data_IF_038276282254
#
_entry.id   IF_038276282254
#
_cell.length_a   1.000
_cell.length_b   1.000
_cell.length_c   1.000
_cell.angle_alpha   90.00
_cell.angle_beta   90.00
_cell.angle_gamma   90.00
#
_symmetry.space_group_name_H-M   'P 1'
#
loop_
_entity.id
_entity.type
_entity.pdbx_description
1 polymer ?
#
# COMPACT_ATOMS: atom_id res chain seq x y z
N UNK A 1 -7.58 -2.86 27.33
CA UNK A 1 -8.67 -2.94 26.04
C UNK A 1 -7.76 -3.67 25.40
N UNK A 2 -7.98 -4.62 24.61
CA UNK A 2 -6.70 -5.16 23.32
C UNK A 2 -6.60 -4.16 22.35
N UNK A 3 -6.01 -4.55 21.59
CA UNK A 3 -5.73 -3.04 20.18
C UNK A 3 -6.23 -3.79 18.97
N UNK A 4 -7.29 -2.80 18.57
CA UNK A 4 -8.03 -3.33 17.57
C UNK A 4 -7.28 -3.17 16.59
N UNK A 5 -8.21 -3.94 15.32
CA UNK A 5 -7.71 -4.33 14.11
C UNK A 5 -7.43 -2.92 13.57
N UNK A 6 -8.25 -1.64 13.60
CA UNK A 6 -8.35 -0.46 12.95
C UNK A 6 -6.70 0.07 13.26
N UNK A 7 -6.44 -0.39 14.92
CA UNK A 7 -4.93 0.11 15.41
C UNK A 7 -4.08 -0.51 14.92
N UNK A 8 -3.91 -1.51 15.14
CA UNK A 8 -2.98 -2.17 14.22
C UNK A 8 -2.86 -2.20 12.61
N UNK A 9 -3.86 -1.63 11.86
CA UNK A 9 -3.22 -1.28 10.46
C UNK A 9 -3.09 -0.01 9.71
N UNK A 10 -4.93 0.94 10.12
CA UNK A 10 -5.04 1.42 9.28
C UNK A 10 -3.68 2.64 9.26
N UNK A 11 -3.52 3.14 10.90
CA UNK A 11 -2.23 3.90 11.16
C UNK A 11 -0.74 3.38 10.88
N UNK A 12 -0.84 2.16 10.80
CA UNK A 12 0.15 1.49 10.39
C UNK A 12 1.13 2.05 8.94
N UNK A 13 0.30 1.57 7.75
CA UNK A 13 0.09 1.94 6.69
C UNK A 13 0.30 3.26 6.16
N UNK A 14 -0.63 3.88 7.20
CA UNK A 14 -0.49 5.39 6.39
C UNK A 14 0.62 5.51 7.29
N UNK A 15 1.70 5.46 8.46
CA UNK A 15 3.31 5.74 8.40
C UNK A 15 4.00 5.18 7.41
N UNK A 16 3.88 3.98 6.63
CA UNK A 16 4.43 3.83 5.71
C UNK A 16 4.46 4.32 4.54
N UNK A 17 3.48 4.42 4.30
CA UNK A 17 2.74 5.78 3.03
C UNK A 17 3.53 7.00 3.36
N UNK A 18 3.44 7.51 4.44
CA UNK A 18 4.08 9.28 4.43
C UNK A 18 5.63 8.31 4.30
N UNK A 19 5.93 8.07 4.99
CA UNK A 19 7.80 7.37 4.65
C UNK A 19 8.20 7.39 3.39
N UNK A 20 7.20 6.80 2.03
CA UNK A 20 7.58 6.83 0.77
C UNK A 20 7.54 7.91 0.18
N UNK A 21 6.36 8.74 0.80
CA UNK A 21 6.47 10.47 0.10
C UNK A 21 7.99 11.00 0.71
N UNK A 22 8.35 11.11 1.24
CA UNK A 22 9.56 11.46 2.37
C UNK A 22 10.39 11.28 1.30
N UNK A 23 10.54 9.99 0.93
CA UNK A 23 11.79 9.00 0.37
C UNK A 23 11.96 9.51 -1.23
N UNK A 24 10.57 9.47 -1.73
CA UNK A 24 10.37 10.42 -2.87
C UNK A 24 10.74 11.50 -3.32
N UNK A 25 10.73 12.65 -2.24
CA UNK A 25 10.93 13.87 -2.12
C UNK A 25 12.49 13.90 -2.17
N UNK A 26 13.21 13.07 -1.20
CA UNK A 26 14.51 13.17 -1.67
C UNK A 26 15.41 12.33 -2.49
N UNK A 27 14.62 11.86 -3.12
CA UNK A 27 14.70 10.82 -4.66
C UNK A 27 14.90 11.96 -5.45
N UNK A 28 13.95 12.70 -5.57
CA UNK A 28 13.92 14.51 -6.51
C UNK A 28 15.11 15.01 -6.46
N UNK A 29 15.09 15.27 -5.04
CA UNK A 29 16.35 16.54 -4.66
C UNK A 29 17.73 15.82 -4.54
N UNK A 30 17.70 14.33 -5.13
CA UNK A 30 18.93 13.57 -5.51
C UNK A 30 19.61 14.27 -6.74
N UNK A 31 18.30 13.68 -7.58
CA UNK A 31 18.11 13.58 -9.67
C UNK A 31 18.73 15.28 -9.48
N UNK A 32 17.84 16.05 -8.95
CA UNK A 32 18.23 17.19 -9.15
C UNK A 32 19.95 18.35 -8.91
N UNK A 33 20.43 17.51 -7.93
CA UNK A 33 21.26 17.93 -6.92
C UNK A 33 22.77 16.95 -8.39
N UNK A 34 22.31 15.44 -8.46
CA UNK A 34 23.26 15.05 -9.68
C UNK A 34 22.89 15.28 -10.77
N UNK A 35 22.40 15.83 -11.84
CA UNK A 35 22.01 16.09 -13.23
C UNK A 35 21.41 15.01 -14.03
N UNK A 36 20.41 14.05 -12.77
CA UNK A 36 19.70 13.31 -13.51
C UNK A 36 18.53 13.11 -13.79
N UNK A 37 18.12 12.44 -14.59
CA UNK A 37 16.40 12.02 -15.06
C UNK A 37 15.64 11.83 -14.26
N UNK A 38 14.55 12.60 -12.99
CA UNK A 38 13.97 11.75 -12.51
C UNK A 38 13.35 10.73 -12.81
N UNK A 39 12.86 10.41 -14.31
CA UNK A 39 11.72 9.76 -14.47
C UNK A 39 12.55 8.17 -14.83
N UNK A 40 14.28 8.36 -15.03
CA UNK A 40 14.80 7.16 -15.25
C UNK A 40 15.13 6.64 -13.49
N UNK A 41 14.63 7.18 -12.47
CA UNK A 41 14.83 6.55 -11.08
C UNK A 41 13.11 5.97 -10.88
N UNK A 42 12.31 6.30 -11.50
CA UNK A 42 10.56 5.58 -11.71
C UNK A 42 10.80 4.34 -12.00
N UNK A 43 11.55 4.40 -13.00
CA UNK A 43 11.96 2.62 -13.83
C UNK A 43 13.30 2.14 -12.90
N UNK A 44 13.75 2.51 -12.32
CA UNK A 44 14.89 1.79 -11.80
C UNK A 44 14.40 0.43 -11.01
N UNK A 45 15.28 -0.53 -11.37
CA UNK A 45 14.81 -1.72 -10.15
C UNK A 45 16.02 -2.01 -10.00
N UNK A 46 16.15 -3.04 -8.89
CA UNK A 46 16.88 -3.96 -7.92
C UNK A 46 17.94 -5.04 -8.78
N UNK A 47 17.11 -5.62 -9.48
CA UNK A 47 17.48 -6.43 -9.77
C UNK A 47 16.17 -6.55 -11.78
N UNK A 48 16.92 -7.49 -12.57
CA UNK A 48 16.51 -7.34 -13.97
C UNK A 48 14.71 -8.17 -13.86
N UNK A 49 14.62 -8.87 -12.98
CA UNK A 49 13.28 -9.78 -12.74
C UNK A 49 12.47 -9.12 -11.54
N UNK A 50 13.07 -7.76 -10.99
CA UNK A 50 12.11 -7.35 -9.94
C UNK A 50 11.11 -6.03 -10.51
N UNK A 51 10.06 -5.98 -10.08
CA UNK A 51 9.50 -4.72 -10.75
C UNK A 51 10.34 -3.04 -10.40
N UNK A 52 10.31 -2.29 -11.07
CA UNK A 52 10.90 -1.38 -10.73
C UNK A 52 9.90 -0.04 -9.50
N UNK A 53 10.90 0.39 -9.47
CA UNK A 53 10.02 1.83 -8.45
C UNK A 53 8.89 1.74 -8.34
N UNK A 54 8.64 2.66 -9.37
CA UNK A 54 7.08 2.44 -10.13
C UNK A 54 6.07 1.53 -9.45
N UNK A 55 6.64 -0.08 -9.92
CA UNK A 55 5.90 -0.78 -9.35
C UNK A 55 6.08 -1.34 -8.33
N UNK A 56 6.72 -0.97 -7.11
CA UNK A 56 6.80 -1.27 -6.20
C UNK A 56 6.72 -0.29 -5.25
N UNK A 57 6.05 1.02 -5.60
CA UNK A 57 4.71 1.81 -4.64
C UNK A 57 3.37 1.70 -5.36
N UNK A 58 3.64 0.90 -6.52
CA UNK A 58 2.07 0.43 -7.37
C UNK A 58 1.75 -0.94 -5.68
N UNK A 59 2.40 -1.68 -5.79
CA UNK A 59 2.21 -2.82 -5.08
C UNK A 59 1.88 -2.59 -3.55
N UNK A 60 2.78 -1.69 -2.88
CA UNK A 60 2.56 -1.09 -1.23
C UNK A 60 1.36 -0.57 -1.79
N UNK A 61 1.00 0.27 -2.13
CA UNK A 61 -0.44 1.14 -2.56
C UNK A 61 -1.42 0.13 -2.16
N UNK A 62 -1.28 -0.72 -3.48
CA UNK A 62 -2.67 -1.77 -3.40
C UNK A 62 -2.47 -2.75 -2.19
N UNK A 63 -1.43 -2.89 -1.38
CA UNK A 63 -1.56 -3.99 -0.59
C UNK A 63 -2.25 -3.24 0.62
N UNK A 64 -1.78 -2.00 0.62
CA UNK A 64 -2.61 -1.28 1.81
C UNK A 64 -4.35 -1.31 1.91
N UNK A 65 -4.32 -1.02 0.86
CA UNK A 65 -5.69 -0.53 0.10
C UNK A 65 -6.75 -1.56 0.27
N UNK A 66 -6.23 -2.91 -0.61
CA UNK A 66 -7.02 -4.32 -0.19
C UNK A 66 -7.24 -4.92 0.93
N UNK A 67 -5.68 -4.36 1.95
CA UNK A 67 -5.96 -5.22 3.31
C UNK A 67 -7.16 -4.28 4.10
N UNK A 68 -7.35 -2.47 4.16
CA UNK A 68 -8.19 -2.13 4.60
C UNK A 68 -9.71 -2.50 4.02
N UNK A 69 -10.04 -2.75 2.28
CA UNK A 69 -10.83 -3.34 1.88
C UNK A 69 -11.56 -4.93 2.52
N UNK A 70 -10.56 -5.45 2.91
CA UNK A 70 -10.55 -6.94 3.43
C UNK A 70 -11.55 -6.96 4.34
N UNK A 71 -10.43 -5.68 5.35
CA UNK A 71 -10.76 -5.68 7.07
C UNK A 71 -11.40 -5.23 7.30
N UNK A 72 -12.29 -4.29 6.45
CA UNK A 72 -13.18 -3.44 6.46
C UNK A 72 -14.79 -3.69 6.16
N UNK A 73 -14.82 -4.22 4.64
CA UNK A 73 -15.65 -4.91 4.11
C UNK A 73 -16.11 -3.23 3.41
N UNK A 74 -15.34 -2.28 3.31
CA UNK A 74 -15.25 -1.31 2.42
C UNK A 74 -14.49 -1.08 0.69
N UNK A 75 -15.28 -1.04 -0.09
CA UNK A 75 -15.16 -1.12 -1.27
C UNK A 75 -13.78 -0.46 -1.27
N UNK A 76 -12.62 -0.82 -1.87
CA UNK A 76 -11.44 0.18 -2.13
C UNK A 76 -11.76 0.52 -3.80
N UNK A 77 -10.91 1.87 -4.03
CA UNK A 77 -11.17 2.41 -5.66
C UNK A 77 -10.10 1.76 -6.31
N UNK A 78 -10.40 1.62 -7.47
CA UNK A 78 -9.41 0.88 -8.80
C UNK A 78 -8.43 1.92 -9.42
N UNK A 79 -7.15 1.87 -9.21
CA UNK A 79 -6.07 2.75 -9.53
C UNK A 79 -5.49 2.29 -10.85
N UNK A 80 -5.34 2.72 -12.18
CA UNK A 80 -4.34 2.18 -13.30
C UNK A 80 -2.80 2.47 -12.89
N UNK A 81 -2.26 1.53 -13.14
CA UNK A 81 -1.14 1.39 -12.92
C UNK A 81 -0.32 2.06 -14.13
N UNK A 82 -0.06 3.45 -14.61
CA UNK A 82 -0.03 4.67 -15.12
C UNK A 82 1.12 5.72 -15.12
N UNK A 83 1.35 5.62 -13.77
CA UNK A 83 2.59 6.25 -13.12
C UNK A 83 3.71 6.66 -13.92
N UNK A 84 4.42 7.50 -14.14
CA UNK A 84 5.80 7.76 -14.79
C UNK A 84 6.77 8.63 -14.49
N UNK A 85 5.88 9.16 -13.54
CA UNK A 85 6.58 10.44 -12.58
C UNK A 85 6.84 10.42 -11.02
N UNK A 86 7.61 10.75 -10.91
CA UNK A 86 7.40 11.11 -9.43
C UNK A 86 6.36 11.59 -8.49
N UNK A 87 6.20 12.75 -9.33
CA UNK A 87 4.63 13.06 -8.64
C UNK A 87 3.34 12.37 -9.37
N UNK A 88 3.46 11.77 -10.30
CA UNK A 88 2.43 10.52 -10.62
C UNK A 88 2.62 9.72 -9.01
N UNK A 89 3.75 8.92 -8.85
CA UNK A 89 3.66 8.10 -7.49
C UNK A 89 3.44 8.68 -6.27
N UNK A 90 3.66 10.21 -6.19
CA UNK A 90 3.33 10.61 -4.98
C UNK A 90 1.76 10.89 -4.74
N UNK A 91 1.11 10.98 -5.58
CA UNK A 91 -0.19 11.22 -6.14
C UNK A 91 -1.29 10.31 -5.28
N UNK A 92 -0.33 8.99 -6.49
CA UNK A 92 -1.42 7.40 -6.07
C UNK A 92 -0.94 7.24 -4.61
N UNK A 93 0.08 7.53 -3.61
CA UNK A 93 0.01 7.52 -2.66
C UNK A 93 -0.82 8.25 -1.88
N UNK A 94 -1.09 9.47 -2.30
CA UNK A 94 -1.85 10.45 -1.38
C UNK A 94 -3.25 9.69 -1.59
N UNK A 95 -3.58 9.35 -3.09
CA UNK A 95 -5.00 8.96 -3.24
C UNK A 95 -5.43 8.03 -2.23
N UNK A 96 -4.19 7.30 -2.10
CA UNK A 96 -4.48 5.67 -0.85
C UNK A 96 -4.43 6.26 0.48
N UNK A 97 -3.78 7.16 0.91
CA UNK A 97 -3.69 7.65 2.13
C UNK A 97 -5.21 8.33 2.45
N UNK A 98 -5.82 8.77 1.78
CA UNK A 98 -6.90 9.39 1.59
C UNK A 98 -8.51 8.64 1.37
N UNK A 99 -7.83 7.19 0.60
CA UNK A 99 -9.39 6.23 0.84
C UNK A 99 -8.78 5.48 2.17
N UNK A 100 -7.70 4.99 3.00
CA UNK A 100 -7.86 4.41 3.69
C UNK A 100 -8.18 4.67 5.75
N UNK A 101 -7.89 6.50 4.90
CA UNK A 101 -8.12 7.63 6.13
C UNK A 101 -9.99 8.02 6.18
N UNK A 102 -10.27 7.65 5.13
CA UNK A 102 -11.93 7.70 5.04
C UNK A 102 -12.82 6.49 5.51
N UNK A 103 -12.46 5.26 5.58
CA UNK A 103 -12.91 4.25 6.33
C UNK A 103 -12.79 4.51 7.70
N UNK A 104 -13.88 4.70 8.61
CA UNK A 104 -14.14 4.63 9.99
C UNK A 104 -13.97 2.98 10.50
N UNK A 105 -13.51 3.53 11.95
CA UNK A 105 -12.62 2.74 13.01
C UNK A 105 -13.81 1.51 12.93
N UNK A 106 -15.25 1.97 13.34
CA UNK A 106 -16.33 0.84 13.49
C UNK A 106 -16.25 -0.18 11.95
N UNK A 107 -15.72 0.31 11.28
CA UNK A 107 -16.24 -0.66 10.13
C UNK A 107 -15.29 -1.79 10.40
N UNK A 108 -14.38 -1.56 11.34
CA UNK A 108 -13.19 -3.15 11.68
C UNK A 108 -13.79 -3.68 12.93
N UNK A 109 -15.00 -3.76 13.64
CA UNK A 109 -15.47 -4.48 14.24
C UNK A 109 -16.09 -5.99 13.56
N UNK A 110 -15.24 -6.51 14.74
CA UNK A 110 -15.37 -8.14 14.37
C UNK A 110 -14.23 -8.56 13.15
N UNK A 111 -13.49 -7.68 12.40
CA UNK A 111 -12.43 -7.68 11.78
C UNK A 111 -11.79 -9.28 12.40
N UNK A 112 -11.14 -9.11 13.18
CA UNK A 112 -10.31 -10.22 13.90
C UNK A 112 -10.87 -11.30 13.24
N UNK A 113 -12.08 -11.96 13.47
CA UNK A 113 -12.78 -13.21 13.19
C UNK A 113 -13.49 -13.18 11.61
N UNK A 114 -12.94 -12.14 11.29
CA UNK A 114 -13.80 -12.25 9.60
C UNK A 114 -12.86 -13.43 8.71
N UNK A 115 -13.62 -14.27 8.05
CA UNK A 115 -12.74 -15.26 7.43
C UNK A 115 -12.46 -14.01 6.01
N UNK A 116 -11.27 -14.29 5.50
CA UNK A 116 -10.18 -13.83 4.74
C UNK A 116 -9.85 -14.93 3.34
N UNK A 117 -10.93 -14.78 2.18
CA UNK A 117 -9.81 -15.84 0.94
C UNK A 117 -9.12 -14.97 0.07
N UNK A 118 -7.81 -15.08 -0.20
CA UNK A 118 -7.31 -14.69 -1.38
C UNK A 118 -7.09 -15.35 -2.67
N UNK A 119 -7.76 -14.95 -3.68
CA UNK A 119 -7.61 -15.86 -5.16
C UNK A 119 -6.40 -15.61 -5.87
N UNK A 120 -5.77 -16.31 -5.85
CA UNK A 120 -4.19 -16.51 -6.09
C UNK A 120 -4.03 -17.77 -7.09
N UNK A 121 -5.28 -17.83 -8.30
CA UNK A 121 -4.86 -18.47 -9.05
C UNK A 121 -6.26 -20.09 -8.90
N UNK A 122 -5.30 -20.81 -8.99
CA UNK A 122 -5.48 -22.30 -8.37
C UNK A 122 -5.53 -22.41 -6.83
N UNK A 123 -4.31 -21.27 -6.07
CA UNK A 123 -4.02 -21.29 -4.78
C UNK A 123 -5.20 -20.65 -3.89
N UNK A 124 -5.95 -20.93 -3.38
CA UNK A 124 -6.66 -19.84 -2.91
C UNK A 124 -6.84 -19.51 -0.78
N UNK A 125 -5.68 -19.36 -0.42
CA UNK A 125 -5.26 -19.84 1.14
C UNK A 125 -6.87 -18.14 1.53
N UNK A 126 -6.95 -19.14 3.01
CA UNK A 126 -7.81 -18.25 3.90
C UNK A 126 -7.32 -17.99 4.92
N UNK A 127 -7.69 -17.11 5.73
CA UNK A 127 -7.30 -16.61 7.04
C UNK A 127 -8.67 -15.99 7.70
N UNK A 128 -8.25 -15.88 9.35
CA UNK A 128 -8.93 -14.73 9.89
C UNK A 128 -8.47 -13.60 9.84
N UNK A 129 -9.47 -12.99 10.27
CA UNK A 129 -8.68 -10.95 10.21
C UNK A 129 -7.08 -10.88 10.67
N UNK A 130 -7.32 -11.58 11.76
CA UNK A 130 -5.62 -11.13 12.63
C UNK A 130 -4.98 -12.25 11.81
N UNK A 131 -4.72 -13.47 11.82
CA UNK A 131 -3.83 -13.81 10.67
C UNK A 131 -3.25 -13.01 9.12
N UNK A 132 -4.83 -12.85 8.68
CA UNK A 132 -4.36 -12.02 7.44
C UNK A 132 -3.18 -10.73 7.38
N UNK A 133 -3.57 -10.06 8.70
CA UNK A 133 -3.30 -9.06 8.59
C UNK A 133 -1.68 -9.14 9.17
N UNK A 134 -1.19 -9.82 10.18
CA UNK A 134 -0.12 -9.76 10.98
C UNK A 134 0.74 -10.75 9.93
N UNK A 135 0.20 -11.60 8.60
CA UNK A 135 1.17 -13.09 8.21
C UNK A 135 1.25 -12.59 6.73
N UNK A 136 0.29 -11.34 5.98
CA UNK A 136 0.23 -11.43 5.06
C UNK A 136 0.31 -10.48 4.05
N UNK A 137 -1.04 -9.31 5.02
CA UNK A 137 -0.88 -7.73 4.45
C UNK A 137 -0.08 -6.90 5.02
N UNK A 138 0.96 -7.06 6.20
CA UNK A 138 2.09 -6.57 6.57
C UNK A 138 3.05 -6.45 6.31
N UNK A 139 3.82 -8.23 6.34
CA UNK A 139 5.00 -8.56 5.28
C UNK A 139 5.03 -8.11 4.27
#
# INVERSE_FOLDING_TARGET
MPISIYQASVPVFVRGLNTLVALLDKAEAHAQAAGLDAAALVQAGLADDMYPLAGQIQRASDTSKFAVQRLSGVAAPSFADTETTLDALRTRIADTIRYIKSVAPEKFDGAEGRTITIKLGALQPSFNGTSYLFTFALP
#
